data_IF_399061283236
#
_entry.id   IF_399061283236
#
_cell.length_a   1.000
_cell.length_b   1.000
_cell.length_c   1.000
_cell.angle_alpha   90.00
_cell.angle_beta   90.00
_cell.angle_gamma   90.00
#
_symmetry.space_group_name_H-M   'P 1'
#
loop_
_entity.id
_entity.type
_entity.pdbx_description
1 polymer ?
#
# COMPACT_ATOMS: atom_id res chain seq x y z
N UNK A 1 -11.80 12.40 -2.05
CA UNK A 1 -10.02 11.80 -2.69
C UNK A 1 -10.17 11.03 -3.86
N UNK A 2 -9.48 11.58 -5.05
CA UNK A 2 -9.05 10.78 -6.17
C UNK A 2 -7.43 10.83 -6.80
N UNK A 3 -7.04 9.27 -6.28
CA UNK A 3 -6.03 9.08 -7.12
C UNK A 3 -5.78 8.01 -7.95
N UNK A 4 -4.33 7.93 -8.48
CA UNK A 4 -4.23 6.70 -9.18
C UNK A 4 -3.19 5.66 -8.47
N UNK A 5 -3.14 4.71 -8.13
CA UNK A 5 -2.13 3.80 -7.39
C UNK A 5 -2.00 2.86 -8.36
N UNK A 6 -0.56 2.78 -8.66
CA UNK A 6 0.42 1.78 -9.24
C UNK A 6 1.25 0.63 -8.52
N UNK A 7 0.97 -0.54 -8.60
CA UNK A 7 1.88 -1.19 -7.39
C UNK A 7 2.87 -1.96 -8.87
N UNK A 8 4.16 -1.81 -7.94
CA UNK A 8 5.13 -2.41 -9.39
C UNK A 8 6.05 -3.64 -7.97
N UNK A 9 6.31 -4.55 -8.72
CA UNK A 9 6.31 -5.61 -8.42
C UNK A 9 8.70 -5.63 -9.15
N UNK A 10 9.23 -6.09 -8.51
CA UNK A 10 10.64 -6.87 -9.07
C UNK A 10 10.42 -7.79 -10.11
N UNK A 11 11.28 -8.26 -10.53
CA UNK A 11 11.47 -9.14 -11.64
C UNK A 11 10.99 -10.58 -10.89
N UNK A 12 11.95 -10.70 -9.93
CA UNK A 12 12.12 -11.54 -9.05
C UNK A 12 10.65 -11.71 -8.03
N UNK A 13 9.40 -11.17 -8.42
CA UNK A 13 8.26 -11.83 -8.08
C UNK A 13 7.16 -12.85 -8.97
N UNK A 14 7.72 -12.97 -10.39
CA UNK A 14 7.16 -13.52 -11.18
C UNK A 14 7.52 -14.61 -11.26
N UNK A 15 8.77 -15.25 -10.93
CA UNK A 15 9.56 -16.48 -10.34
C UNK A 15 8.80 -16.78 -8.90
N UNK A 16 8.50 -16.23 -8.21
CA UNK A 16 8.51 -16.33 -6.90
C UNK A 16 6.45 -16.70 -6.62
N UNK A 17 5.90 -15.93 -7.42
CA UNK A 17 4.11 -16.44 -7.61
C UNK A 17 4.02 -17.70 -8.17
N UNK A 18 5.39 -17.87 -9.29
CA UNK A 18 4.28 -19.26 -10.43
C UNK A 18 4.82 -20.26 -9.34
N UNK A 19 5.33 -20.35 -8.42
CA UNK A 19 5.17 -21.32 -7.71
C UNK A 19 4.13 -22.16 -7.35
N UNK A 20 3.04 -21.08 -6.62
CA UNK A 20 1.84 -21.56 -6.31
C UNK A 20 0.71 -21.26 -7.17
N UNK A 21 0.92 -20.22 -8.17
CA UNK A 21 -0.14 -18.86 -8.77
C UNK A 21 -0.28 -19.61 -10.76
N UNK A 22 1.02 -20.29 -11.12
CA UNK A 22 1.19 -20.43 -12.36
C UNK A 22 -0.08 -21.44 -12.82
N UNK A 23 -0.83 -21.09 -14.11
CA UNK A 23 -1.42 -21.73 -14.56
C UNK A 23 -2.97 -21.01 -14.62
N UNK A 24 -3.30 -20.45 -13.47
CA UNK A 24 -4.50 -19.75 -12.94
C UNK A 24 -4.92 -18.90 -13.82
N UNK A 25 -6.24 -18.84 -13.51
CA UNK A 25 -7.01 -17.98 -14.31
C UNK A 25 -7.13 -16.11 -14.34
N UNK A 26 -7.44 -15.16 -14.72
CA UNK A 26 -7.36 -13.87 -14.17
C UNK A 26 -8.74 -13.74 -13.08
N UNK A 27 -9.72 -14.55 -13.74
CA UNK A 27 -10.79 -14.72 -12.58
C UNK A 27 -10.58 -15.17 -11.10
N UNK A 28 -9.81 -16.59 -11.22
CA UNK A 28 -9.58 -17.31 -10.05
C UNK A 28 -8.48 -16.57 -9.19
N UNK A 29 -7.72 -15.49 -9.87
CA UNK A 29 -6.51 -14.68 -8.89
C UNK A 29 -7.39 -13.45 -8.76
N UNK A 30 -8.07 -13.20 -9.16
CA UNK A 30 -9.11 -11.81 -8.18
C UNK A 30 -9.97 -12.01 -7.67
N UNK A 31 -10.58 -12.86 -7.51
CA UNK A 31 -11.45 -13.53 -6.17
C UNK A 31 -10.59 -14.39 -5.17
N UNK A 32 -8.93 -14.47 -4.92
CA UNK A 32 -8.22 -14.99 -4.37
C UNK A 32 -7.29 -14.06 -3.28
N UNK A 33 -8.20 -13.86 -1.91
CA UNK A 33 -6.88 -13.14 -0.61
C UNK A 33 -5.75 -13.55 -0.86
N UNK A 34 -5.90 -14.84 -1.28
CA UNK A 34 -4.28 -15.45 -0.76
C UNK A 34 -3.28 -15.37 -1.91
N UNK A 35 -3.70 -15.21 -2.73
CA UNK A 35 -2.91 -14.52 -3.97
C UNK A 35 -2.44 -12.77 -3.67
N UNK A 36 -3.71 -12.16 -3.26
CA UNK A 36 -2.71 -10.51 -2.59
C UNK A 36 -2.06 -10.92 -1.92
N UNK A 37 -2.18 -11.54 -0.35
CA UNK A 37 -1.43 -11.73 0.28
C UNK A 37 -0.15 -12.15 0.04
N UNK A 38 -0.04 -13.39 -0.46
CA UNK A 38 1.05 -13.55 -1.13
C UNK A 38 2.11 -11.91 -2.09
N UNK A 39 1.12 -11.36 -2.34
CA UNK A 39 2.03 -10.43 -2.87
C UNK A 39 2.40 -9.53 -2.04
N UNK A 40 1.99 -9.19 -0.98
CA UNK A 40 1.63 -7.96 0.03
C UNK A 40 2.99 -8.83 0.59
N UNK A 41 2.88 -10.16 1.24
CA UNK A 41 4.38 -10.56 2.23
C UNK A 41 5.37 -11.14 1.16
N UNK A 42 5.48 -11.21 0.15
CA UNK A 42 6.55 -11.05 -0.61
C UNK A 42 7.92 -10.76 -0.81
N UNK A 43 8.96 -11.54 -0.40
CA UNK A 43 9.97 -11.06 0.60
C UNK A 43 10.97 -9.69 -0.18
N UNK A 44 10.26 -9.51 -1.20
CA UNK A 44 11.36 -8.42 -1.48
C UNK A 44 10.85 -6.91 -2.19
N UNK A 45 11.13 -5.69 -2.43
CA UNK A 45 10.87 -4.57 -2.30
C UNK A 45 9.75 -4.24 -3.36
N UNK A 46 8.96 -3.50 -3.06
CA UNK A 46 7.73 -3.11 -4.02
C UNK A 46 7.10 -1.23 -3.83
N UNK A 47 7.62 -0.84 -4.81
CA UNK A 47 7.18 0.69 -5.08
C UNK A 47 5.66 0.63 -5.37
N UNK A 48 5.15 1.12 -4.40
CA UNK A 48 3.67 1.87 -4.51
C UNK A 48 3.86 2.91 -4.55
N UNK A 49 2.66 3.66 -6.10
CA UNK A 49 3.16 4.69 -6.75
C UNK A 49 1.95 5.67 -6.58
N UNK A 50 1.50 6.51 -5.74
CA UNK A 50 0.30 7.40 -5.77
C UNK A 50 0.05 8.35 -6.08
N UNK A 51 -0.43 8.84 -7.42
CA UNK A 51 -0.97 10.15 -8.07
C UNK A 51 -1.83 11.00 -7.87
N UNK A 52 -1.59 12.39 -7.63
CA UNK A 52 -2.97 13.12 -7.15
C UNK A 52 -3.49 13.63 -8.31
N UNK A 53 -4.52 13.02 -8.68
CA UNK A 53 -5.88 13.34 -9.54
C UNK A 53 -6.39 14.60 -9.74
N UNK A 54 -6.88 14.80 -8.27
CA UNK A 54 -7.34 16.34 -7.83
C UNK A 54 -6.14 16.76 -6.78
N UNK A 55 -6.05 18.19 -6.40
CA UNK A 55 -5.17 18.32 -5.04
C UNK A 55 -5.51 17.69 -3.96
N UNK A 56 -4.56 17.78 -2.99
CA UNK A 56 -4.99 16.86 -1.79
C UNK A 56 -3.83 17.37 -1.11
N UNK A 57 -4.39 18.27 0.31
CA UNK A 57 -3.41 18.19 1.25
C UNK A 57 -2.58 17.60 2.35
N UNK A 58 -1.38 17.05 2.39
CA UNK A 58 -0.79 15.96 2.59
C UNK A 58 -1.48 15.13 4.14
N UNK A 59 -1.76 16.08 4.71
CA UNK A 59 -2.50 15.67 5.96
C UNK A 59 -3.73 14.80 5.67
N UNK A 60 -4.30 15.21 4.59
CA UNK A 60 -5.90 14.53 4.25
C UNK A 60 -5.46 13.05 3.39
N UNK A 61 -4.15 12.86 2.85
CA UNK A 61 -3.70 11.61 2.53
C UNK A 61 -3.75 10.77 3.51
N UNK A 62 -2.89 11.22 4.58
CA UNK A 62 -2.39 10.88 5.62
C UNK A 62 -3.11 10.19 6.46
N UNK A 63 -4.36 10.77 6.80
CA UNK A 63 -5.46 10.72 7.66
C UNK A 63 -5.97 9.21 6.95
N UNK A 64 -6.03 9.56 5.98
CA UNK A 64 -7.25 8.28 5.06
C UNK A 64 -6.52 6.47 5.40
N UNK A 65 -4.67 6.89 5.07
CA UNK A 65 -3.96 5.74 5.37
C UNK A 65 -4.12 5.18 6.25
N UNK A 66 -3.56 6.02 7.56
CA UNK A 66 -3.87 5.44 8.69
C UNK A 66 -4.73 4.79 9.29
N UNK A 67 -6.25 5.64 8.81
CA UNK A 67 -7.38 4.71 9.34
C UNK A 67 -7.36 3.15 8.79
N UNK A 68 -7.09 3.20 7.49
CA UNK A 68 -7.25 1.91 6.70
C UNK A 68 -6.37 1.10 7.62
N UNK A 69 -5.15 1.94 7.48
CA UNK A 69 -4.02 0.32 8.72
C UNK A 69 -4.15 0.36 9.87
N UNK A 70 -4.88 1.45 10.61
CA UNK A 70 -5.41 1.24 11.91
C UNK A 70 -6.55 0.01 12.24
N UNK A 71 -7.54 0.12 11.07
CA UNK A 71 -9.07 -0.79 10.94
C UNK A 71 -8.41 -1.75 10.39
N UNK A 72 -7.02 -2.64 9.92
CA UNK A 72 -6.23 -3.65 10.04
C UNK A 72 -5.76 -4.59 11.06
N UNK A 73 -5.28 -3.57 11.34
CA UNK A 73 -3.90 -4.21 12.79
C UNK A 73 -5.02 -4.19 14.02
N UNK A 74 -5.79 -3.63 13.97
CA UNK A 74 -6.87 -3.76 14.95
C UNK A 74 -7.87 -5.18 14.73
N UNK A 75 -8.19 -5.55 13.45
CA UNK A 75 -8.70 -6.66 13.15
C UNK A 75 -8.22 -8.09 13.09
N UNK A 76 -6.64 -7.61 12.89
CA UNK A 76 -5.60 -8.62 12.81
C UNK A 76 -5.22 -8.97 14.22
N UNK A 77 -5.41 -7.92 15.23
CA UNK A 77 -4.63 -8.51 16.25
C UNK A 77 -3.21 -7.93 16.66
N UNK A 78 -3.03 -7.07 15.58
CA UNK A 78 -1.36 -6.49 15.27
C UNK A 78 -1.41 -5.19 15.95
N UNK A 79 -1.85 -4.55 16.53
CA UNK A 79 -1.22 -3.40 16.95
C UNK A 79 -1.01 -3.30 17.95
N UNK A 80 0.74 -3.06 18.36
CA UNK A 80 1.55 -2.61 19.23
C UNK A 80 1.99 -1.78 19.27
N UNK A 81 2.34 -0.99 20.74
CA UNK A 81 2.81 0.63 21.00
C UNK A 81 3.99 1.12 19.88
N UNK A 82 4.64 -0.08 18.87
CA UNK A 82 5.88 0.32 18.14
C UNK A 82 5.48 0.74 16.99
N UNK A 83 4.10 0.40 16.02
CA UNK A 83 2.85 0.45 15.16
C UNK A 83 2.42 1.98 15.75
N UNK A 84 2.19 2.54 17.00
CA UNK A 84 1.85 3.76 17.13
C UNK A 84 2.96 4.69 16.57
N UNK A 85 4.36 4.23 17.46
CA UNK A 85 5.42 5.29 17.00
C UNK A 85 5.10 5.39 15.54
N UNK A 86 5.06 3.97 14.67
CA UNK A 86 5.72 4.34 13.00
C UNK A 86 4.33 5.31 13.08
N UNK A 87 2.99 4.98 13.36
CA UNK A 87 2.42 5.76 12.72
C UNK A 87 2.24 7.60 13.04
N UNK A 88 3.04 8.07 14.29
CA UNK A 88 3.62 9.40 14.11
C UNK A 88 4.21 10.12 13.52
N UNK A 89 5.39 9.09 12.86
CA UNK A 89 6.39 9.70 12.04
C UNK A 89 5.58 9.55 10.95
N UNK A 90 4.87 8.49 10.40
CA UNK A 90 4.40 8.53 9.26
C UNK A 90 3.43 10.19 8.68
N UNK A 91 2.89 10.57 9.88
CA UNK A 91 1.76 11.51 10.11
C UNK A 91 2.71 12.63 9.82
N UNK A 92 3.92 12.77 10.85
CA UNK A 92 4.91 13.54 10.96
C UNK A 92 5.37 14.21 9.39
N UNK A 93 5.86 13.57 8.46
CA UNK A 93 6.17 13.51 6.91
C UNK A 93 5.64 14.34 6.14
N UNK A 94 4.17 14.02 6.25
CA UNK A 94 2.76 15.03 5.56
C UNK A 94 2.05 15.84 5.97
N UNK A 95 3.36 16.38 7.56
CA UNK A 95 2.85 17.80 7.78
C UNK A 95 3.58 18.80 7.15
N UNK A 96 2.34 19.95 6.79
CA UNK A 96 2.98 21.06 5.89
C UNK A 96 3.16 20.67 4.36
N UNK A 97 2.98 19.47 3.74
CA UNK A 97 2.83 18.78 2.80
C UNK A 97 2.00 19.00 1.54
N UNK A 98 1.72 19.81 0.21
CA UNK A 98 0.91 19.71 -0.50
C UNK A 98 0.84 18.81 -1.74
N UNK A 99 0.14 18.55 -1.98
CA UNK A 99 0.18 17.35 -3.74
C UNK A 99 -0.97 18.12 -4.33
N UNK A 100 -0.08 18.80 -5.32
CA UNK A 100 -1.15 19.25 -6.70
C UNK A 100 -1.37 18.20 -7.85
N UNK A 101 -2.15 18.57 -8.21
CA UNK A 101 -2.53 17.61 -9.71
C UNK A 101 -1.31 17.26 -10.53
N UNK A 102 -1.01 15.47 -10.46
CA UNK A 102 0.56 15.44 -10.98
C UNK A 102 1.38 15.09 -9.80
N UNK A 103 1.18 15.56 -8.88
CA UNK A 103 2.15 14.96 -7.53
C UNK A 103 1.94 13.50 -7.21
N UNK A 104 2.89 13.14 -6.13
CA UNK A 104 3.04 11.66 -6.72
C UNK A 104 3.90 11.58 -5.32
N UNK A 105 3.12 10.64 -4.50
CA UNK A 105 4.06 10.15 -2.84
C UNK A 105 4.04 8.63 -3.47
N UNK A 106 5.81 8.30 -2.83
CA UNK A 106 6.35 6.90 -3.54
C UNK A 106 6.53 6.22 -2.07
N UNK A 107 6.11 5.03 -1.60
CA UNK A 107 6.30 3.67 -0.63
C UNK A 107 7.53 2.83 -1.23
N UNK A 108 8.34 2.14 -0.41
CA UNK A 108 9.50 1.69 -0.86
C UNK A 108 9.57 0.43 0.69
#
# INVERSE_FOLDING_TARGET
MVTAIEVYLDDDAVDWLAVKWKGKSAEELVDSIDFFRDIVTWPFEKLIHVKMILHLRGMEYAEKVKENCLAYWKATGTYIDAVGEALENFMKVFNGEGSPPGAAVLFT
#
